data_IF_459537780490
#
_entry.id   IF_459537780490
#
_cell.length_a   1.000
_cell.length_b   1.000
_cell.length_c   1.000
_cell.angle_alpha   90.00
_cell.angle_beta   90.00
_cell.angle_gamma   90.00
#
_symmetry.space_group_name_H-M   'P 1'
#
loop_
_entity.id
_entity.type
_entity.pdbx_description
1 polymer ?
#
# COMPACT_ATOMS: atom_id res chain seq x y z
N UNK A 1 14.34 -5.22 -10.94
CA UNK A 1 13.80 -6.31 -10.38
C UNK A 1 11.75 -6.21 -10.35
N UNK A 2 11.31 -7.21 -10.46
CA UNK A 2 9.96 -7.74 -9.91
C UNK A 2 10.10 -7.92 -8.65
N UNK A 3 8.96 -7.60 -8.01
CA UNK A 3 8.80 -7.51 -6.81
C UNK A 3 7.13 -7.31 -6.18
N UNK A 4 6.89 -8.33 -5.15
CA UNK A 4 5.62 -9.15 -4.40
C UNK A 4 5.62 -8.68 -3.41
N UNK A 5 4.88 -7.76 -2.80
CA UNK A 5 5.12 -7.50 -1.20
C UNK A 5 3.13 -7.93 -0.64
N UNK A 6 3.65 -9.29 -0.18
CA UNK A 6 2.13 -9.60 0.34
C UNK A 6 1.92 -8.88 2.01
N UNK A 7 0.92 -8.11 2.07
CA UNK A 7 0.23 -7.05 3.46
C UNK A 7 1.07 -5.74 3.13
N UNK A 8 1.01 -5.52 1.80
CA UNK A 8 1.99 -4.06 0.83
C UNK A 8 0.67 -3.16 2.01
N UNK A 9 -0.46 -3.04 2.04
CA UNK A 9 -1.30 -1.86 2.49
C UNK A 9 -0.99 -1.92 4.13
N UNK A 10 -0.25 -2.87 4.85
CA UNK A 10 -0.01 -2.82 6.18
C UNK A 10 0.76 -1.56 6.73
N UNK A 11 1.07 -1.51 7.55
CA UNK A 11 2.45 -0.36 8.59
C UNK A 11 3.60 -0.49 7.86
N UNK A 12 4.28 -1.62 7.87
CA UNK A 12 5.74 -1.81 7.07
C UNK A 12 5.32 -1.96 5.78
N UNK A 13 4.44 -2.77 5.27
CA UNK A 13 4.34 -3.25 4.01
C UNK A 13 4.25 -1.72 2.86
N UNK A 14 3.59 -1.10 3.22
CA UNK A 14 3.24 0.29 2.85
C UNK A 14 4.56 1.05 2.25
N UNK A 15 5.18 1.73 3.81
CA UNK A 15 6.52 2.50 3.16
C UNK A 15 7.56 1.35 2.52
N UNK A 16 7.53 0.81 2.64
CA UNK A 16 8.58 -0.84 1.86
C UNK A 16 7.89 -0.35 0.75
N UNK A 17 6.61 -0.90 -0.10
CA UNK A 17 6.36 -0.55 -1.86
C UNK A 17 6.65 0.94 -2.01
N UNK A 18 6.73 1.62 -1.59
CA UNK A 18 7.31 2.84 -1.97
C UNK A 18 8.64 3.12 -1.98
N UNK A 19 9.37 2.47 -0.79
CA UNK A 19 10.46 2.73 -1.40
C UNK A 19 11.65 1.67 -2.11
N UNK A 20 10.87 0.43 -2.71
CA UNK A 20 11.03 -0.17 -3.37
C UNK A 20 10.74 0.48 -4.91
N UNK A 21 9.55 0.91 -4.75
CA UNK A 21 9.54 1.75 -5.88
C UNK A 21 10.24 2.85 -6.19
N UNK A 22 10.64 3.75 -5.59
CA UNK A 22 11.52 4.81 -5.66
C UNK A 22 12.85 4.48 -6.31
N UNK A 23 13.45 3.36 -5.93
CA UNK A 23 14.29 2.41 -6.26
C UNK A 23 14.36 2.02 -7.67
N UNK A 24 13.19 2.06 -8.40
CA UNK A 24 13.31 1.51 -9.45
C UNK A 24 12.74 0.01 -9.90
N UNK A 25 12.18 -0.30 -8.85
CA UNK A 25 11.83 -1.65 -8.85
C UNK A 25 10.65 -1.67 -9.50
N UNK A 26 9.31 -2.69 -10.21
CA UNK A 26 8.10 -3.04 -10.07
C UNK A 26 7.65 -3.75 -9.29
N UNK A 27 6.64 -3.36 -8.86
CA UNK A 27 6.40 -3.61 -7.25
C UNK A 27 4.49 -3.95 -7.38
N UNK A 28 4.50 -5.05 -6.94
CA UNK A 28 3.17 -5.59 -6.96
C UNK A 28 2.25 -6.00 -5.52
N UNK A 29 1.66 -5.55 -4.88
CA UNK A 29 0.79 -5.61 -3.44
C UNK A 29 0.16 -6.84 -3.85
N UNK A 30 0.26 -7.58 -3.20
CA UNK A 30 -1.23 -8.49 -2.74
C UNK A 30 -1.70 -8.51 -1.18
N UNK A 31 -3.10 -7.77 -1.03
CA UNK A 31 -3.14 -7.61 0.24
C UNK A 31 -5.03 -8.08 0.14
N UNK A 32 -5.54 -8.70 0.78
CA UNK A 32 -7.05 -8.58 0.94
C UNK A 32 -7.61 -7.66 1.83
N UNK A 33 -6.84 -7.05 2.52
CA UNK A 33 -7.59 -5.54 3.51
C UNK A 33 -8.01 -5.60 4.64
N UNK A 34 -7.81 -7.39 5.15
CA UNK A 34 -8.07 -8.13 6.47
C UNK A 34 -7.63 -7.12 7.66
N UNK A 35 -6.62 -6.72 7.63
CA UNK A 35 -6.13 -5.36 8.41
C UNK A 35 -7.56 -4.32 8.67
N UNK A 36 -7.77 -3.93 7.65
CA UNK A 36 -8.31 -2.68 7.81
C UNK A 36 -10.09 -3.48 8.29
N UNK A 37 -10.57 -4.28 8.20
CA UNK A 37 -11.55 -5.10 8.66
C UNK A 37 -12.13 -5.45 10.00
N UNK A 38 -10.51 -5.87 10.65
CA UNK A 38 -10.38 -6.04 11.91
C UNK A 38 -9.93 -4.72 12.80
N UNK A 39 -10.18 -3.80 11.95
CA UNK A 39 -10.28 -2.09 12.51
C UNK A 39 -11.72 -2.18 12.87
N UNK A 40 -12.31 -2.23 11.84
CA UNK A 40 -13.75 -1.52 11.54
C UNK A 40 -14.45 -2.58 12.43
N UNK A 41 -14.44 -3.88 12.49
CA UNK A 41 -15.30 -4.82 13.66
C UNK A 41 -14.26 -4.44 14.95
N UNK A 42 -13.07 -4.20 15.75
CA UNK A 42 -13.09 -3.84 16.78
C UNK A 42 -13.50 -2.03 17.22
N UNK A 43 -14.10 -1.60 16.30
CA UNK A 43 -14.64 -0.17 16.37
C UNK A 43 -13.23 0.76 16.53
N UNK A 44 -11.63 0.36 15.94
CA UNK A 44 -10.94 1.05 16.31
C UNK A 44 -10.04 1.92 14.89
N UNK A 45 -9.76 2.51 15.29
CA UNK A 45 -9.11 3.40 13.83
C UNK A 45 -7.30 3.54 14.14
N UNK A 46 -6.42 3.93 12.83
CA UNK A 46 -5.46 4.23 12.81
C UNK A 46 -5.58 5.67 13.24
N UNK A 47 -4.12 6.27 14.26
CA UNK A 47 -4.01 7.30 15.00
C UNK A 47 -4.02 8.67 13.41
N UNK A 48 -3.30 8.12 12.61
CA UNK A 48 -3.43 8.98 11.59
C UNK A 48 -4.27 8.50 10.47
N UNK A 49 -5.25 9.54 10.12
CA UNK A 49 -6.03 9.62 9.01
C UNK A 49 -5.53 8.44 7.68
N UNK A 50 -6.36 7.29 6.95
CA UNK A 50 -5.70 6.47 6.12
C UNK A 50 -6.46 6.30 4.71
N UNK A 51 -6.39 7.03 3.82
CA UNK A 51 -6.73 6.94 2.22
C UNK A 51 -7.02 5.04 2.48
N UNK A 52 -7.87 4.93 0.98
CA UNK A 52 -7.60 3.66 0.26
C UNK A 52 -6.51 2.88 -0.34
N UNK A 53 -6.11 2.01 -0.40
CA UNK A 53 -5.34 1.73 -1.33
C UNK A 53 -5.41 2.00 -2.77
N UNK A 54 -6.53 2.07 -3.31
CA UNK A 54 -6.43 3.01 -4.45
C UNK A 54 -5.80 4.29 -4.88
N UNK A 55 -6.25 4.81 -3.70
CA UNK A 55 -6.11 6.67 -3.54
C UNK A 55 -4.53 6.56 -3.33
N UNK A 56 -3.81 5.60 -2.53
CA UNK A 56 -2.65 5.73 -1.86
C UNK A 56 -1.64 5.62 -3.28
N UNK A 57 -1.83 4.46 -3.98
CA UNK A 57 -1.36 4.45 -5.30
C UNK A 57 -1.51 5.29 -6.68
N UNK A 58 -2.76 5.44 -6.68
CA UNK A 58 -2.97 6.74 -7.75
C UNK A 58 -2.32 7.65 -7.18
N UNK A 59 -2.51 8.75 -6.37
CA UNK A 59 -1.34 9.49 -5.77
C UNK A 59 0.22 9.60 -5.94
N UNK A 60 0.72 8.26 -5.51
CA UNK A 60 1.82 7.71 -5.79
C UNK A 60 2.41 7.89 -7.05
N UNK A 61 1.50 7.63 -7.87
CA UNK A 61 1.61 7.56 -9.53
C UNK A 61 1.26 9.20 -10.33
N UNK A 62 0.69 9.57 -9.60
CA UNK A 62 0.94 11.37 -10.10
C UNK A 62 2.11 11.82 -9.66
N UNK A 63 2.69 11.57 -8.36
CA UNK A 63 3.86 12.33 -7.92
C UNK A 63 4.81 12.05 -9.09
N UNK A 64 5.13 10.72 -8.85
CA UNK A 64 6.05 10.30 -9.79
C UNK A 64 6.33 9.82 -10.91
N UNK A 65 5.34 9.48 -11.17
CA UNK A 65 5.20 8.83 -12.68
C UNK A 65 5.30 7.15 -12.53
N UNK A 66 5.50 6.44 -10.92
CA UNK A 66 5.93 5.79 -10.75
C UNK A 66 4.76 4.53 -10.75
N UNK A 67 4.44 3.38 -11.36
CA UNK A 67 3.03 2.54 -10.72
C UNK A 67 3.37 1.44 -9.78
N UNK A 68 2.97 1.33 -9.02
CA UNK A 68 2.93 0.20 -8.00
C UNK A 68 1.51 -0.93 -8.28
N UNK A 69 1.24 -1.63 -7.95
CA UNK A 69 -0.06 -2.49 -9.19
C UNK A 69 -0.31 -3.57 -7.54
N UNK A 70 -1.64 -3.11 -7.17
CA UNK A 70 -2.36 -3.86 -6.42
C UNK A 70 -3.62 -4.80 -6.99
N UNK A 71 -3.46 -6.05 -5.95
CA UNK A 71 -3.93 -7.76 -6.15
C UNK A 71 -4.82 -7.84 -5.23
#
# INVERSE_FOLDING_TARGET
MKIAILGGDGFVGWPTSLHLSARGHEVHILDNLSRRWIDTELGVQSLTPMDSIQERTRVWHLETGRRIRFH
#
